data_IF_254925973477
#
_entry.id   IF_254925973477
#
_cell.length_a   1.000
_cell.length_b   1.000
_cell.length_c   1.000
_cell.angle_alpha   90.00
_cell.angle_beta   90.00
_cell.angle_gamma   90.00
#
_symmetry.space_group_name_H-M   'P 1'
#
loop_
_entity.id
_entity.type
_entity.pdbx_description
1 polymer ?
#
# COMPACT_ATOMS: atom_id res chain seq x y z
N UNK A 1 -8.48 -1.75 13.53
CA UNK A 1 -8.66 -1.93 12.46
C UNK A 1 -10.36 -1.76 12.03
N UNK A 2 -10.94 -1.60 11.24
CA UNK A 2 -12.27 -1.45 11.06
C UNK A 2 -12.40 -3.27 9.62
N UNK A 3 -11.20 -3.61 9.58
CA UNK A 3 -11.24 -4.53 8.56
C UNK A 3 -11.81 -4.44 7.18
N UNK A 4 -11.82 -3.22 7.00
CA UNK A 4 -13.07 -3.09 5.48
C UNK A 4 -11.76 -2.54 4.33
N UNK A 5 -10.24 -2.07 4.50
CA UNK A 5 -9.50 -1.93 3.23
C UNK A 5 -8.33 -2.56 3.58
N UNK A 6 -7.43 -2.91 2.31
CA UNK A 6 -6.38 -3.61 2.67
C UNK A 6 -5.42 -3.13 1.50
N UNK A 7 -4.31 -3.08 2.18
CA UNK A 7 -3.43 -2.78 1.00
C UNK A 7 -2.51 -4.12 0.68
N UNK A 8 -1.75 -3.77 -0.44
CA UNK A 8 -0.75 -5.29 -1.17
C UNK A 8 0.28 -4.73 -1.79
N UNK A 9 1.57 -5.29 -2.27
CA UNK A 9 2.09 -5.06 -3.47
C UNK A 9 1.45 -6.00 -4.16
N UNK A 10 1.44 -5.83 -5.84
CA UNK A 10 1.10 -6.03 -7.06
C UNK A 10 2.17 -6.27 -8.10
N UNK A 11 2.39 -6.82 -8.64
CA UNK A 11 3.55 -7.09 -9.55
C UNK A 11 3.12 -6.11 -10.87
N UNK A 12 3.12 -4.81 -10.80
CA UNK A 12 2.74 -4.16 -11.83
C UNK A 12 3.72 -2.93 -12.94
N UNK A 13 3.94 -3.65 -14.26
CA UNK A 13 4.70 -2.60 -15.32
C UNK A 13 6.36 -3.31 -14.70
N UNK A 14 6.60 -4.76 -14.25
CA UNK A 14 7.62 -4.65 -13.67
C UNK A 14 8.57 -4.89 -12.45
N UNK A 15 7.27 -3.68 -11.76
CA UNK A 15 7.80 -3.52 -10.25
C UNK A 15 6.71 -3.79 -9.80
N UNK A 16 7.05 -3.89 -8.02
CA UNK A 16 5.69 -4.53 -7.08
C UNK A 16 5.64 -2.45 -6.74
N UNK A 17 4.30 -2.40 -7.12
CA UNK A 17 3.35 -1.55 -6.62
C UNK A 17 1.93 -1.27 -5.38
N UNK A 18 2.25 -0.64 -4.38
CA UNK A 18 1.04 -0.67 -3.79
C UNK A 18 -0.49 -0.42 -4.12
N UNK A 19 -0.97 -1.15 -3.68
CA UNK A 19 -2.84 -1.47 -4.71
C UNK A 19 -3.62 -1.41 -3.18
N UNK A 20 -4.92 -1.14 -3.29
CA UNK A 20 -5.53 -0.53 -1.94
C UNK A 20 -6.95 -1.17 -2.74
N UNK A 21 -7.82 -2.07 -1.97
CA UNK A 21 -9.64 -2.71 -2.05
C UNK A 21 -10.04 -2.27 -0.73
N UNK A 22 -10.95 -1.90 -1.32
CA UNK A 22 -12.28 -1.74 -0.03
C UNK A 22 -13.34 -2.88 -0.54
N UNK A 23 -14.08 -3.09 1.03
CA UNK A 23 -15.61 -3.61 1.19
C UNK A 23 -16.08 -3.07 1.73
N UNK A 24 -17.31 -3.12 1.90
CA UNK A 24 -18.87 -2.22 2.30
C UNK A 24 -18.89 -2.81 4.29
N UNK A 25 -18.55 -4.28 4.40
CA UNK A 25 -18.91 -4.88 5.27
C UNK A 25 -17.58 -6.20 5.39
N UNK A 26 -17.62 -6.79 6.77
CA UNK A 26 -16.39 -7.90 6.97
C UNK A 26 -16.79 -9.33 6.07
N UNK A 27 -18.22 -9.40 5.75
CA UNK A 27 -18.74 -10.18 5.37
C UNK A 27 -18.69 -10.37 3.24
N UNK A 28 -18.79 -9.05 2.71
CA UNK A 28 -18.19 -8.72 1.55
C UNK A 28 -16.77 -9.27 0.99
N UNK A 29 -16.70 -9.50 -0.25
CA UNK A 29 -15.92 -9.52 -0.85
C UNK A 29 -14.87 -8.18 -1.12
N UNK A 30 -13.91 -7.77 -0.93
CA UNK A 30 -12.77 -6.87 -1.49
C UNK A 30 -12.83 -6.69 -2.92
N UNK A 31 -13.00 -5.18 -3.14
CA UNK A 31 -13.93 -4.50 -4.29
C UNK A 31 -13.03 -3.27 -4.21
N UNK A 32 -13.11 -2.62 -6.01
CA UNK A 32 -12.32 -1.22 -5.76
C UNK A 32 -10.99 -1.27 -5.32
N UNK A 33 -10.42 -1.97 -6.56
CA UNK A 33 -8.91 -2.54 -6.76
C UNK A 33 -8.61 -1.29 -7.58
N UNK A 34 -7.52 -0.17 -6.70
CA UNK A 34 -6.80 0.45 -7.15
C UNK A 34 -5.29 0.92 -6.77
N UNK A 35 -4.62 1.32 -7.74
CA UNK A 35 -2.95 1.33 -7.48
C UNK A 35 -3.12 2.71 -6.10
N UNK A 36 -1.90 2.91 -5.35
CA UNK A 36 -2.05 3.80 -4.25
C UNK A 36 -0.96 5.29 -4.88
N UNK A 37 -1.27 5.76 -6.65
CA UNK A 37 -0.54 6.47 -7.25
C UNK A 37 0.39 7.78 -6.33
N UNK A 38 -0.22 8.15 -5.44
CA UNK A 38 0.49 8.84 -4.38
C UNK A 38 1.61 8.24 -3.64
N UNK A 39 1.85 6.83 -3.10
CA UNK A 39 3.28 6.41 -3.16
C UNK A 39 4.52 5.38 -4.07
N UNK A 40 3.64 4.84 -4.83
CA UNK A 40 3.96 4.16 -5.80
C UNK A 40 4.89 5.21 -6.88
N UNK A 41 6.01 4.63 -7.03
CA UNK A 41 7.09 5.45 -7.35
C UNK A 41 7.38 4.47 -9.03
N UNK A 42 7.99 5.42 -9.96
CA UNK A 42 8.62 4.71 -11.30
C UNK A 42 9.85 3.82 -10.99
N UNK A 43 9.75 2.78 -11.36
CA UNK A 43 10.68 1.52 -11.21
C UNK A 43 10.93 1.12 -10.31
N UNK A 44 10.69 1.68 -8.62
CA UNK A 44 11.22 1.14 -7.03
C UNK A 44 10.09 0.21 -6.58
N UNK A 45 10.27 -0.50 -5.32
CA UNK A 45 9.77 -1.65 -4.97
C UNK A 45 9.05 -1.06 -3.84
N UNK A 46 7.80 -0.91 -3.76
CA UNK A 46 6.77 -0.55 -2.44
C UNK A 46 6.10 -1.90 -1.45
N UNK A 47 6.47 -1.80 -0.46
CA UNK A 47 6.15 -3.13 0.44
C UNK A 47 4.86 -3.19 1.44
N UNK A 48 3.79 -2.63 1.75
CA UNK A 48 3.45 -2.26 2.48
C UNK A 48 3.18 -3.21 3.56
N UNK A 49 3.15 -2.68 5.14
CA UNK A 49 3.79 -3.36 6.04
C UNK A 49 2.55 -3.46 7.38
N UNK A 50 2.26 -2.34 7.74
CA UNK A 50 1.29 -2.06 8.36
C UNK A 50 0.26 -0.54 8.73
N UNK A 51 -1.18 -1.00 8.49
CA UNK A 51 -1.86 -0.09 8.42
C UNK A 51 -2.26 0.90 10.22
N UNK A 52 -2.11 1.80 10.21
CA UNK A 52 -2.78 2.22 11.49
C UNK A 52 -4.87 1.55 11.79
N UNK A 53 -5.25 1.31 12.93
CA UNK A 53 -6.46 1.35 13.31
C UNK A 53 -7.34 1.88 12.49
N UNK A 54 -7.22 3.71 12.83
CA UNK A 54 -7.89 4.73 12.27
C UNK A 54 -7.54 4.49 10.59
N UNK A 55 -6.99 3.92 9.88
CA UNK A 55 -6.81 4.02 8.54
C UNK A 55 -5.66 5.21 8.03
N UNK A 56 -5.24 5.78 8.76
CA UNK A 56 -4.93 7.09 9.00
C UNK A 56 -3.12 7.20 8.56
N UNK A 57 -2.09 5.94 9.22
CA UNK A 57 -1.36 5.89 9.03
C UNK A 57 -0.84 4.46 7.94
N UNK A 58 0.42 4.72 7.00
CA UNK A 58 0.29 3.29 6.65
C UNK A 58 1.80 3.09 6.54
N UNK A 59 2.90 2.32 6.99
CA UNK A 59 3.85 1.88 6.98
C UNK A 59 4.70 1.01 5.95
N UNK A 60 5.49 1.49 5.20
CA UNK A 60 5.74 0.59 4.09
C UNK A 60 7.19 0.62 4.00
N UNK A 61 7.77 -0.66 3.51
CA UNK A 61 9.29 -1.31 2.94
C UNK A 61 9.04 -0.50 1.62
N UNK A 62 10.50 0.78 1.26
CA UNK A 62 11.01 1.15 -0.32
C UNK A 62 11.85 0.45 -0.68
N UNK A 63 12.40 -0.14 -1.78
CA UNK A 63 13.22 -0.25 -2.34
C UNK A 63 13.80 0.39 -3.32
N UNK A 64 15.09 1.15 -3.81
CA UNK A 64 15.39 1.83 -4.16
C UNK A 64 15.15 1.48 -5.81
N UNK A 65 14.98 1.76 -7.00
CA UNK A 65 15.07 1.03 -8.52
C UNK A 65 16.39 0.38 -8.81
N UNK A 66 17.74 0.75 -8.30
CA UNK A 66 18.98 -0.07 -8.27
C UNK A 66 19.19 -0.97 -7.17
N UNK A 67 18.17 -1.64 -6.80
CA UNK A 67 18.15 -2.39 -5.66
C UNK A 67 19.00 -2.75 -4.51
N UNK A 68 20.36 -1.06 -4.37
CA UNK A 68 20.75 -1.17 -3.52
C UNK A 68 20.53 -0.79 -2.11
N UNK A 69 19.64 0.11 -1.85
CA UNK A 69 19.13 0.70 -0.65
C UNK A 69 17.67 0.36 -0.68
N UNK A 70 17.21 -0.37 0.50
CA UNK A 70 15.91 -0.42 1.42
C UNK A 70 15.38 0.67 2.23
N UNK A 71 14.27 1.63 2.48
CA UNK A 71 13.95 2.08 3.93
C UNK A 71 12.99 1.66 4.27
N UNK A 72 12.19 1.99 5.53
CA UNK A 72 11.18 2.07 5.78
C UNK A 72 10.34 3.32 5.56
N UNK A 73 9.45 3.81 5.50
CA UNK A 73 8.75 4.80 4.94
C UNK A 73 7.37 5.14 6.01
N UNK A 74 6.67 5.96 6.26
CA UNK A 74 5.61 6.30 7.04
C UNK A 74 4.67 7.25 6.06
N UNK A 75 3.80 7.05 5.52
CA UNK A 75 2.45 7.60 5.03
C UNK A 75 1.73 8.16 6.24
N UNK A 76 0.97 9.16 6.11
CA UNK A 76 -0.12 9.92 7.22
C UNK A 76 -0.46 10.55 6.07
N UNK A 77 -2.44 10.45 6.29
CA UNK A 77 -3.40 11.42 5.76
C UNK A 77 -4.06 11.94 7.05
N UNK A 78 -4.69 13.43 7.17
CA UNK A 78 -6.01 13.99 7.58
C UNK A 78 -7.32 12.75 8.16
N UNK A 79 -8.00 12.65 9.36
CA UNK A 79 -8.78 12.05 9.41
C UNK A 79 -10.57 12.79 8.63
#
# INVERSE_FOLDING_TARGET
>A
MDERTIYWSRIASGAYDIFVATRMSTSEPFSNVRPVGELNTNGGLEFPSWLSPDGCRLYYAFVQPDGNESDIFVASKPK
#
